data_IF_581069814128
#
_entry.id   IF_581069814128
#
_cell.length_a   1.000
_cell.length_b   1.000
_cell.length_c   1.000
_cell.angle_alpha   90.00
_cell.angle_beta   90.00
_cell.angle_gamma   90.00
#
_symmetry.space_group_name_H-M   'P 1'
#
loop_
_entity.id
_entity.type
_entity.pdbx_description
1 polymer ?
#
# COMPACT_ATOMS: atom_id res chain seq x y z
N UNK A 1 -23.64 -62.45 -1.81
CA UNK A 1 -23.35 -61.52 -2.65
C UNK A 1 -23.15 -60.48 -2.59
N UNK A 2 -21.02 -60.20 -2.52
CA UNK A 2 -20.49 -58.88 -1.28
C UNK A 2 -20.61 -57.29 -2.30
N UNK A 3 -21.72 -56.45 -1.12
CA UNK A 3 -21.40 -55.17 -1.49
C UNK A 3 -19.80 -54.21 -1.49
N UNK A 4 -19.41 -53.89 -2.18
CA UNK A 4 -18.51 -52.99 -2.23
C UNK A 4 -19.09 -51.57 -2.26
N UNK A 5 -18.57 -50.39 -1.17
CA UNK A 5 -18.31 -48.81 -1.40
C UNK A 5 -17.62 -48.34 -2.70
N UNK A 6 -18.04 -47.66 -3.80
CA UNK A 6 -16.99 -46.97 -3.95
C UNK A 6 -16.79 -45.61 -2.99
N UNK A 7 -15.27 -45.75 -2.70
CA UNK A 7 -14.49 -44.68 -1.75
C UNK A 7 -13.83 -44.18 -3.06
N UNK A 8 -14.77 -42.63 -3.69
CA UNK A 8 -14.37 -41.48 -4.08
C UNK A 8 -13.42 -41.14 -3.26
N UNK A 9 -12.14 -41.16 -3.57
CA UNK A 9 -10.78 -40.37 -3.27
C UNK A 9 -11.23 -39.06 -3.75
N UNK A 10 -11.75 -38.15 -3.18
CA UNK A 10 -11.35 -36.51 -3.09
C UNK A 10 -9.75 -36.26 -2.65
N UNK A 11 -8.98 -36.15 -3.85
CA UNK A 11 -7.76 -35.38 -3.23
C UNK A 11 -7.94 -34.18 -3.34
N UNK A 12 -7.71 -33.61 -2.21
CA UNK A 12 -8.10 -31.79 -2.09
C UNK A 12 -6.19 -32.50 -2.33
N UNK A 13 -6.55 -31.28 -3.35
CA UNK A 13 -4.97 -30.74 -3.75
C UNK A 13 -5.00 -29.47 -2.83
N UNK A 14 -4.53 -29.70 -1.72
CA UNK A 14 -3.87 -27.90 -1.13
C UNK A 14 -2.72 -27.58 -2.00
N UNK A 15 -3.18 -26.19 -2.67
CA UNK A 15 -2.68 -25.44 -3.24
C UNK A 15 -1.49 -24.53 -2.20
N UNK A 16 -0.31 -25.37 -2.03
CA UNK A 16 0.47 -24.50 -1.39
C UNK A 16 0.69 -23.47 -2.12
N UNK A 17 0.52 -22.13 -1.37
CA UNK A 17 0.82 -20.52 -2.23
C UNK A 17 2.19 -20.96 -1.75
N UNK A 18 3.58 -21.13 -2.85
CA UNK A 18 4.21 -20.46 -2.74
C UNK A 18 4.81 -19.19 -2.00
N UNK A 19 5.33 -19.04 -0.74
CA UNK A 19 4.90 -17.55 -0.06
C UNK A 19 6.43 -17.40 -0.89
N UNK A 20 7.03 -16.32 -1.73
CA UNK A 20 8.70 -16.01 -1.70
C UNK A 20 8.96 -15.94 -0.16
N UNK A 21 10.45 -16.04 -0.10
CA UNK A 21 11.19 -15.93 0.69
C UNK A 21 11.57 -14.40 1.41
N UNK A 22 11.17 -13.68 1.86
CA UNK A 22 11.78 -12.36 2.48
C UNK A 22 12.48 -11.79 1.80
N UNK A 23 11.96 -10.59 0.62
CA UNK A 23 12.74 -9.60 -0.13
C UNK A 23 12.94 -10.53 -1.29
N UNK A 24 11.81 -11.23 -1.60
CA UNK A 24 12.21 -12.19 -3.06
C UNK A 24 10.91 -11.96 -4.08
N UNK A 25 10.86 -12.29 -5.05
CA UNK A 25 10.02 -12.38 -5.96
C UNK A 25 9.45 -14.00 -6.02
N UNK A 26 8.14 -14.04 -6.43
CA UNK A 26 7.87 -15.71 -6.50
C UNK A 26 8.15 -15.93 -8.49
N UNK A 27 7.82 -17.09 -8.46
CA UNK A 27 8.16 -17.11 -10.29
C UNK A 27 6.92 -16.52 -10.71
N UNK A 28 5.37 -16.64 -9.81
CA UNK A 28 4.85 -15.88 -10.70
C UNK A 28 4.62 -14.27 -10.90
N UNK A 29 4.78 -13.90 -9.58
CA UNK A 29 5.35 -12.04 -9.51
C UNK A 29 6.52 -11.57 -10.70
N UNK A 30 7.42 -12.91 -10.70
CA UNK A 30 8.37 -12.27 -12.11
C UNK A 30 7.98 -12.22 -13.12
N UNK A 31 6.86 -13.64 -13.69
CA UNK A 31 5.87 -13.59 -14.70
C UNK A 31 4.93 -12.39 -14.46
N UNK A 32 5.00 -11.72 -13.89
CA UNK A 32 3.60 -10.75 -13.65
C UNK A 32 4.49 -9.28 -14.39
N UNK A 33 5.68 -9.49 -13.97
CA UNK A 33 6.55 -8.09 -14.45
C UNK A 33 6.67 -7.31 -12.83
N UNK A 34 6.59 -7.63 -11.71
CA UNK A 34 6.90 -7.54 -10.23
C UNK A 34 8.51 -6.60 -10.39
N UNK A 35 8.47 -5.45 -9.68
CA UNK A 35 9.69 -5.40 -9.44
C UNK A 35 10.17 -5.06 -7.88
N UNK A 36 11.37 -5.53 -7.50
CA UNK A 36 12.02 -6.11 -6.19
C UNK A 36 12.62 -4.41 -5.96
N UNK A 37 12.16 -3.73 -4.59
CA UNK A 37 12.54 -2.11 -4.43
C UNK A 37 13.56 -2.14 -3.31
N UNK A 38 13.74 -3.14 -2.53
CA UNK A 38 14.49 -3.58 -1.35
C UNK A 38 15.28 -4.96 -1.37
N UNK A 39 16.16 -4.54 -1.39
CA UNK A 39 17.68 -5.94 -1.25
C UNK A 39 17.40 -7.07 -0.18
N UNK A 40 17.00 -5.73 1.04
CA UNK A 40 16.79 -6.67 2.35
C UNK A 40 18.64 -6.50 3.25
N UNK A 41 19.51 -6.11 2.29
CA UNK A 41 20.81 -5.84 3.20
C UNK A 41 21.10 -4.12 3.59
N UNK A 42 20.87 -3.21 2.90
CA UNK A 42 20.74 -1.88 2.57
C UNK A 42 20.19 -0.74 1.73
N UNK A 43 20.07 0.21 2.07
CA UNK A 43 19.39 1.68 1.42
C UNK A 43 19.73 1.85 -0.22
N UNK A 44 20.86 1.35 -0.94
CA UNK A 44 21.46 1.19 -2.39
C UNK A 44 19.94 2.08 -3.11
N UNK A 45 20.38 3.15 -3.50
CA UNK A 45 19.29 3.62 -4.94
C UNK A 45 18.23 4.56 -3.77
N UNK A 46 18.56 4.40 -2.51
CA UNK A 46 17.44 5.20 -1.80
C UNK A 46 17.84 6.40 -1.18
N UNK A 47 17.00 7.81 -1.06
CA UNK A 47 17.57 9.06 -0.47
C UNK A 47 16.46 9.05 0.49
N UNK A 48 17.04 9.68 1.64
CA UNK A 48 16.31 10.03 2.76
C UNK A 48 16.04 11.90 2.81
N UNK A 49 14.56 12.38 3.15
CA UNK A 49 14.95 13.50 2.99
C UNK A 49 13.53 14.47 4.59
N UNK A 50 14.51 15.51 4.64
CA UNK A 50 14.41 16.22 5.86
C UNK A 50 13.82 15.78 7.32
N UNK A 51 13.96 15.04 7.93
CA UNK A 51 14.29 15.10 9.97
C UNK A 51 13.29 16.18 10.38
N UNK A 52 12.22 15.45 10.33
CA UNK A 52 10.99 16.56 11.22
C UNK A 52 9.97 15.69 12.04
N UNK A 53 9.86 15.45 13.08
CA UNK A 53 8.87 14.61 13.78
C UNK A 53 6.88 14.60 13.90
N UNK A 54 6.78 13.29 13.94
CA UNK A 54 5.36 13.32 14.00
C UNK A 54 4.52 13.93 14.55
N UNK A 55 3.33 14.20 14.88
CA UNK A 55 2.30 14.54 15.78
C UNK A 55 0.89 14.23 15.45
N UNK A 56 0.65 13.12 14.42
CA UNK A 56 -0.69 12.66 14.42
C UNK A 56 -1.08 11.48 14.24
N UNK A 57 -2.63 11.44 14.71
CA UNK A 57 -3.07 9.78 15.10
C UNK A 57 -2.36 8.74 14.32
N UNK A 58 -2.35 7.38 14.72
CA UNK A 58 -1.62 6.27 13.48
C UNK A 58 -2.94 5.96 13.14
N UNK A 59 -3.70 6.05 12.06
CA UNK A 59 -3.67 5.43 10.82
C UNK A 59 -4.26 4.98 9.90
N UNK A 60 -3.47 3.18 10.35
CA UNK A 60 -2.55 2.99 9.11
C UNK A 60 -3.75 2.44 7.93
N UNK A 61 -3.01 3.12 6.23
CA UNK A 61 -3.85 3.28 4.99
C UNK A 61 -4.78 4.15 5.12
N UNK A 62 -4.50 5.22 5.93
CA UNK A 62 -5.25 6.14 5.17
C UNK A 62 -4.78 6.93 3.86
N UNK A 63 -5.10 7.98 3.40
CA UNK A 63 -4.61 8.87 2.52
C UNK A 63 -4.50 10.08 3.27
N UNK A 64 -3.10 10.59 3.73
CA UNK A 64 -2.74 11.19 5.09
C UNK A 64 -3.70 12.86 4.62
N UNK A 65 -4.53 13.26 5.55
CA UNK A 65 -4.99 14.62 5.25
C UNK A 65 -6.09 14.73 3.97
N UNK A 66 -6.70 13.61 3.08
CA UNK A 66 -7.58 13.69 2.45
C UNK A 66 -8.70 12.62 2.53
N UNK A 67 -8.46 11.50 2.85
CA UNK A 67 -9.55 10.26 2.92
C UNK A 67 -9.03 9.38 4.46
N UNK A 68 -9.66 9.33 5.80
CA UNK A 68 -9.95 8.21 6.45
C UNK A 68 -10.04 7.10 6.28
N UNK A 69 -9.62 6.26 6.76
CA UNK A 69 -9.70 4.96 6.79
C UNK A 69 -11.30 4.44 6.91
N UNK A 70 -11.60 3.98 6.39
CA UNK A 70 -13.28 3.32 6.27
C UNK A 70 -13.31 2.05 7.48
N UNK A 71 -12.14 1.37 7.96
CA UNK A 71 -12.07 0.63 8.92
C UNK A 71 -10.53 0.05 9.37
N UNK A 72 -10.46 -0.35 10.24
CA UNK A 72 -9.18 -0.91 11.27
C UNK A 72 -8.78 -2.37 10.36
N UNK A 73 -8.14 -2.24 9.98
CA UNK A 73 -7.37 -3.74 9.28
C UNK A 73 -5.29 -3.58 9.61
N UNK A 74 -5.09 -2.89 10.53
CA UNK A 74 -3.55 -2.84 11.45
C UNK A 74 -3.64 -3.75 11.91
N UNK A 75 -2.40 -4.72 12.28
CA UNK A 75 -1.89 -5.25 13.57
C UNK A 75 -1.53 -4.72 14.61
N UNK A 76 -1.77 -5.02 15.76
CA UNK A 76 -0.08 -4.62 17.34
C UNK A 76 0.90 -4.34 16.35
N UNK A 77 1.75 -2.83 17.08
CA UNK A 77 2.84 -2.92 17.16
C UNK A 77 3.84 -4.00 17.48
N UNK A 78 4.86 -4.80 16.48
CA UNK A 78 5.80 -5.31 16.52
C UNK A 78 5.44 -6.95 15.55
N UNK A 79 4.08 -6.57 15.21
CA UNK A 79 3.72 -7.75 13.88
C UNK A 79 3.42 -6.93 12.73
N UNK A 80 4.03 -7.63 12.03
CA UNK A 80 4.03 -7.16 10.16
C UNK A 80 2.70 -6.75 9.65
N UNK A 81 2.54 -6.07 8.68
CA UNK A 81 1.26 -5.82 8.54
C UNK A 81 1.59 -5.94 6.48
N UNK A 82 0.53 -6.26 5.76
CA UNK A 82 0.72 -6.14 4.67
C UNK A 82 0.15 -5.00 3.89
N UNK A 83 0.57 -4.08 3.02
CA UNK A 83 -0.07 -2.87 2.96
C UNK A 83 0.42 -3.04 0.89
N UNK A 84 -0.90 -2.99 0.40
CA UNK A 84 -1.08 -2.75 -1.23
C UNK A 84 -1.68 -1.02 -1.41
N UNK A 85 -1.17 -0.86 -2.58
CA UNK A 85 -1.39 0.82 -3.15
C UNK A 85 -1.46 0.78 -4.07
N UNK A 86 -2.91 0.60 -4.60
CA UNK A 86 -3.02 0.55 -6.49
C UNK A 86 -3.36 2.39 -6.61
N UNK A 87 -2.40 2.66 -8.00
CA UNK A 87 -2.09 4.13 -8.35
C UNK A 87 -2.75 3.85 -9.16
N UNK A 88 -3.90 4.23 -10.01
CA UNK A 88 -4.68 3.90 -11.67
C UNK A 88 -5.01 5.64 -11.89
N UNK A 89 -4.14 6.34 -12.60
CA UNK A 89 -4.46 7.33 -12.73
C UNK A 89 -5.10 8.40 -11.83
N UNK A 90 -5.87 8.74 -12.00
CA UNK A 90 -6.32 9.73 -10.72
C UNK A 90 -7.49 8.62 -9.28
N UNK A 91 -7.60 7.66 -9.95
CA UNK A 91 -7.82 6.39 -8.77
C UNK A 91 -6.79 5.89 -8.15
N UNK A 92 -6.89 6.17 -6.60
CA UNK A 92 -5.94 5.49 -5.97
C UNK A 92 -6.65 4.71 -4.52
N UNK A 93 -5.85 3.44 -4.36
CA UNK A 93 -6.73 2.40 -3.52
C UNK A 93 -5.22 1.97 -2.48
N UNK A 94 -5.67 1.96 -0.93
CA UNK A 94 -4.78 1.17 -0.27
C UNK A 94 -5.84 0.00 0.40
N UNK A 95 -5.51 -1.24 0.73
CA UNK A 95 -5.65 -2.31 1.17
C UNK A 95 -4.57 -2.65 2.39
N UNK A 96 -4.49 -3.15 3.46
CA UNK A 96 -3.96 -3.04 5.24
C UNK A 96 -4.24 -4.70 4.83
N UNK A 97 -3.76 -5.50 4.93
CA UNK A 97 -3.51 -6.95 5.28
C UNK A 97 -4.82 -7.67 4.53
N UNK A 98 -5.12 -7.28 3.30
CA UNK A 98 -6.13 -7.83 1.95
C UNK A 98 -7.32 -7.14 1.95
N UNK A 99 -7.51 -6.25 3.41
CA UNK A 99 -8.81 -5.69 3.16
C UNK A 99 -9.00 -3.94 2.60
N UNK A 100 -9.38 -3.89 1.60
CA UNK A 100 -9.65 -2.42 1.70
C UNK A 100 -10.35 -1.37 2.68
N UNK A 101 -9.24 -0.47 2.86
CA UNK A 101 -9.46 0.41 3.59
C UNK A 101 -9.64 1.68 3.40
N UNK A 102 -8.77 2.70 2.25
CA UNK A 102 -9.41 3.95 1.68
C UNK A 102 -8.98 3.67 0.44
N UNK A 103 -9.73 4.60 -0.27
CA UNK A 103 -9.64 4.92 -1.74
C UNK A 103 -10.14 6.81 -1.88
N UNK A 104 -9.89 7.25 -3.45
CA UNK A 104 -9.97 8.04 -3.75
C UNK A 104 -9.68 8.26 -5.09
N UNK A 105 -10.42 8.96 -5.73
CA UNK A 105 -10.96 9.52 -7.14
C UNK A 105 -9.95 11.16 -7.00
N UNK A 106 -9.03 11.21 -7.09
CA UNK A 106 -8.41 12.65 -6.92
C UNK A 106 -9.20 13.86 -7.71
N UNK A 107 -9.48 13.56 -9.03
CA UNK A 107 -9.99 14.84 -9.64
C UNK A 107 -11.54 15.05 -9.62
N UNK A 108 -11.96 14.52 -8.15
CA UNK A 108 -13.15 15.07 -7.14
C UNK A 108 -12.69 16.48 -6.57
N UNK A 109 -11.51 15.83 -6.36
CA UNK A 109 -10.53 17.40 -5.12
C UNK A 109 -10.60 18.60 -6.46
N UNK A 110 -11.35 19.55 -6.95
CA UNK A 110 -11.28 20.61 -7.38
C UNK A 110 -10.66 21.37 -7.50
N UNK A 111 -10.81 22.28 -5.72
CA UNK A 111 -10.54 23.44 -5.32
C UNK A 111 -9.25 23.79 -4.53
N UNK A 112 -8.47 24.84 -4.29
CA UNK A 112 -7.04 24.57 -3.81
C UNK A 112 -7.44 24.20 -2.37
N UNK A 113 -6.68 23.18 -1.82
CA UNK A 113 -6.44 23.79 -0.08
C UNK A 113 -8.03 22.61 0.23
N UNK A 114 -8.84 22.21 -0.39
CA UNK A 114 -10.58 22.07 -0.02
C UNK A 114 -10.74 20.43 -0.08
N UNK A 115 -11.19 19.80 0.11
CA UNK A 115 -11.31 18.55 0.08
C UNK A 115 -12.76 18.68 -0.55
N UNK A 116 -13.52 17.18 -0.95
CA UNK A 116 -14.99 17.59 -1.89
C UNK A 116 -16.57 17.38 -0.89
N UNK A 117 -16.22 17.13 0.31
CA UNK A 117 -16.81 17.68 1.48
C UNK A 117 -16.65 18.82 1.94
N UNK A 118 -15.84 20.10 1.64
CA UNK A 118 -15.61 21.11 2.39
C UNK A 118 -14.54 21.56 3.14
N UNK A 119 -14.24 19.79 4.00
CA UNK A 119 -13.02 19.94 4.85
C UNK A 119 -11.82 20.83 4.02
N UNK A 120 -10.52 21.49 5.27
CA UNK A 120 -9.27 21.84 4.43
C UNK A 120 -8.17 21.10 4.46
N UNK A 121 -7.36 20.61 3.40
CA UNK A 121 -6.20 19.87 3.56
C UNK A 121 -5.11 20.88 3.04
N UNK A 122 -3.85 20.13 3.72
CA UNK A 122 -2.91 21.31 3.72
C UNK A 122 -1.87 21.45 2.63
N UNK A 123 -1.88 20.44 1.45
CA UNK A 123 -1.20 20.14 0.39
C UNK A 123 -1.06 21.45 -0.65
N UNK A 124 0.06 21.98 -0.68
CA UNK A 124 0.50 23.28 -1.26
C UNK A 124 1.72 23.02 -2.32
N UNK A 125 1.41 23.81 -3.19
CA UNK A 125 2.74 23.94 -4.42
C UNK A 125 3.25 25.42 -4.59
N UNK A 126 4.47 25.28 -4.27
CA UNK A 126 5.34 26.97 -4.25
C UNK A 126 4.77 27.53 -3.04
N UNK A 127 4.17 26.75 -2.31
CA UNK A 127 3.93 27.99 -0.61
C UNK A 127 2.36 28.21 -0.94
N UNK A 128 1.79 27.93 -2.14
CA UNK A 128 0.21 28.19 -2.10
C UNK A 128 -0.76 26.70 -2.38
N UNK A 129 -1.99 26.76 -1.75
CA UNK A 129 -3.28 25.82 -1.91
C UNK A 129 -3.12 25.29 -3.00
N UNK A 130 -3.24 24.09 -3.08
CA UNK A 130 -3.13 23.15 -4.53
C UNK A 130 -4.53 21.81 -4.67
N UNK A 131 -5.06 22.21 -5.51
CA UNK A 131 -6.37 21.24 -5.71
C UNK A 131 -5.96 19.80 -6.30
N UNK A 132 -6.29 18.55 -5.72
CA UNK A 132 -5.42 17.14 -5.63
C UNK A 132 -4.90 16.95 -6.97
N UNK A 133 -6.31 17.48 -7.11
CA UNK A 133 -6.55 16.85 -9.44
C UNK A 133 -5.29 17.14 -10.09
N UNK A 134 -4.52 18.69 -9.41
CA UNK A 134 -3.40 18.90 -10.62
C UNK A 134 -2.07 18.47 -10.19
N UNK A 135 -2.27 17.21 -8.97
CA UNK A 135 -1.17 17.09 -9.05
C UNK A 135 -0.11 16.14 -9.71
N UNK A 136 1.08 15.90 -10.22
CA UNK A 136 1.19 15.20 -10.79
C UNK A 136 1.11 13.92 -10.72
N UNK A 137 0.57 12.65 -12.02
CA UNK A 137 0.35 11.63 -11.55
C UNK A 137 1.48 10.51 -12.08
N UNK A 138 2.58 11.10 -12.08
CA UNK A 138 4.08 10.30 -11.94
C UNK A 138 5.14 11.03 -11.27
N UNK A 139 5.68 10.40 -10.50
CA UNK A 139 6.76 10.74 -9.19
C UNK A 139 7.52 9.51 -8.86
N UNK A 140 8.16 9.63 -7.29
CA UNK A 140 9.21 9.25 -6.66
C UNK A 140 8.01 8.14 -6.14
N UNK A 141 8.41 7.45 -5.60
CA UNK A 141 8.37 6.05 -4.17
C UNK A 141 9.08 6.61 -2.92
N UNK A 142 8.61 7.36 -1.82
CA UNK A 142 9.22 7.18 -0.67
C UNK A 142 8.45 6.70 0.69
N UNK A 143 9.24 6.60 1.23
CA UNK A 143 9.04 6.00 2.85
C UNK A 143 9.32 7.43 3.77
N UNK A 144 8.43 7.40 4.60
CA UNK A 144 9.09 8.56 5.65
C UNK A 144 9.36 8.38 6.77
N UNK A 145 10.19 8.82 7.38
CA UNK A 145 11.04 9.06 8.68
C UNK A 145 10.60 9.89 9.11
N UNK A 146 10.43 9.31 10.68
CA UNK A 146 9.92 10.76 11.59
C UNK A 146 10.51 10.43 12.94
N UNK A 147 11.46 9.86 13.13
CA UNK A 147 12.53 9.32 14.06
C UNK A 147 11.86 7.85 15.01
N UNK A 148 10.74 7.57 14.78
CA UNK A 148 10.26 6.22 15.12
C UNK A 148 10.62 5.10 14.48
N UNK A 149 10.87 4.34 15.06
CA UNK A 149 11.72 3.00 13.94
C UNK A 149 10.61 2.16 13.22
N UNK A 150 10.56 1.80 12.16
CA UNK A 150 9.78 1.10 11.30
C UNK A 150 10.32 0.46 10.35
N UNK A 151 9.80 -0.72 9.96
CA UNK A 151 10.69 -1.63 9.13
C UNK A 151 9.61 -1.62 8.25
N UNK A 152 10.86 -2.29 7.17
CA UNK A 152 9.72 -2.68 5.72
C UNK A 152 10.65 -4.09 4.93
N UNK A 153 9.38 -4.58 4.20
CA UNK A 153 10.45 -5.89 3.87
C UNK A 153 9.55 -6.25 2.72
N UNK A 154 10.00 -7.01 1.63
CA UNK A 154 9.18 -7.36 0.46
C UNK A 154 8.33 -6.31 -0.22
N UNK A 155 9.06 -4.77 -0.59
CA UNK A 155 8.95 -3.92 -1.53
C UNK A 155 9.03 -4.36 -2.77
N UNK A 156 7.69 -4.36 -3.37
CA UNK A 156 7.65 -4.34 -4.65
C UNK A 156 6.99 -3.41 -5.23
N UNK A 157 6.80 -2.89 -6.69
CA UNK A 157 6.45 -2.46 -7.72
C UNK A 157 5.86 -3.45 -9.05
N UNK A 158 4.50 -3.36 -9.37
CA UNK A 158 4.09 -3.93 -10.53
C UNK A 158 3.52 -2.57 -11.52
N UNK A 159 3.85 -2.22 -12.77
CA UNK A 159 3.22 -1.24 -13.49
C UNK A 159 1.95 -1.90 -13.59
N UNK A 160 1.17 -0.74 -14.04
CA UNK A 160 -0.38 -1.23 -14.71
C UNK A 160 -0.43 -0.74 -15.65
#
# INVERSE_FOLDING_TARGET
MKNLPTWLCCSILALARLTAADNALTPAERVAGWQLLFNGTDFSGWKCNNGKPIAAPIENGALYDLVPISRHAGRPAGEWNSVEITCRGPHLSVKVNGEAVSAINCDDFTQPGVCPDGEKHKFKLNGQPRAVKDFARRGYLGFQDHGQKVWYKNVKLLAL
#
